data_IF_933282082610
#
_entry.id   IF_933282082610
#
_cell.length_a   1.000
_cell.length_b   1.000
_cell.length_c   1.000
_cell.angle_alpha   90.00
_cell.angle_beta   90.00
_cell.angle_gamma   90.00
#
_symmetry.space_group_name_H-M   'P 1'
#
loop_
_entity.id
_entity.type
_entity.pdbx_description
1 polymer ?
#
# COMPACT_ATOMS: atom_id res chain seq x y z
N UNK A 1 24.07 -9.16 -2.51
CA UNK A 1 23.47 -10.21 -1.99
C UNK A 1 23.99 -11.87 -2.15
N UNK A 2 24.46 -12.35 -3.31
CA UNK A 2 24.98 -13.47 -3.81
C UNK A 2 26.35 -13.05 -3.50
N UNK A 3 26.92 -12.12 -3.54
CA UNK A 3 28.30 -12.25 -2.88
C UNK A 3 28.78 -12.09 -1.65
N UNK A 4 27.50 -11.87 -0.54
CA UNK A 4 27.55 -12.24 0.72
C UNK A 4 27.39 -13.78 0.89
N UNK A 5 26.59 -13.67 0.34
CA UNK A 5 26.31 -15.65 0.30
C UNK A 5 27.19 -16.39 0.63
N UNK A 6 28.19 -16.34 -0.38
CA UNK A 6 29.24 -16.78 -0.75
C UNK A 6 30.47 -16.40 0.37
N UNK A 7 30.01 -15.32 0.09
CA UNK A 7 31.22 -14.91 1.64
C UNK A 7 31.02 -15.58 3.03
N UNK A 8 30.17 -16.54 3.19
CA UNK A 8 29.10 -17.19 4.58
C UNK A 8 28.53 -16.13 5.19
N UNK A 9 28.63 -14.61 4.45
CA UNK A 9 27.61 -13.88 5.79
C UNK A 9 25.79 -14.32 5.35
N UNK A 10 25.28 -15.16 6.19
CA UNK A 10 23.79 -15.82 6.31
C UNK A 10 23.27 -14.58 7.27
N UNK A 11 23.10 -13.55 7.39
CA UNK A 11 22.77 -12.97 7.91
C UNK A 11 21.49 -12.70 7.71
N UNK A 12 20.33 -12.30 8.35
CA UNK A 12 18.51 -12.13 7.77
C UNK A 12 18.61 -10.97 7.98
N UNK A 13 19.41 -10.03 8.88
CA UNK A 13 19.17 -8.29 9.28
C UNK A 13 20.20 -8.14 10.04
N UNK A 14 20.13 -6.73 9.86
CA UNK A 14 20.64 -5.90 10.83
C UNK A 14 20.80 -5.88 12.10
N UNK A 15 21.07 -6.18 13.30
CA UNK A 15 20.81 -6.79 14.97
C UNK A 15 21.70 -5.16 15.43
N UNK A 16 22.14 -4.21 14.96
CA UNK A 16 22.92 -3.10 15.88
C UNK A 16 21.83 -2.26 16.66
N UNK A 17 20.92 -2.28 16.03
CA UNK A 17 19.33 -1.58 16.52
C UNK A 17 18.44 -2.26 16.86
N UNK A 18 18.65 -3.03 17.00
CA UNK A 18 17.51 -4.68 18.08
C UNK A 18 16.85 -3.85 19.17
N UNK A 19 18.09 -3.04 20.09
CA UNK A 19 17.01 -3.02 21.48
C UNK A 19 16.42 -1.71 21.30
N UNK A 20 15.48 -1.74 21.93
CA UNK A 20 14.90 -0.19 22.13
C UNK A 20 15.80 0.74 23.27
N UNK A 21 16.74 0.33 23.90
CA UNK A 21 17.88 1.09 24.42
C UNK A 21 18.49 1.61 23.93
N UNK A 22 18.93 0.75 22.47
CA UNK A 22 19.96 1.36 21.29
C UNK A 22 19.53 2.60 20.68
N UNK A 23 18.47 2.91 20.45
CA UNK A 23 17.80 3.94 19.70
C UNK A 23 18.31 5.14 20.23
N UNK A 24 18.26 6.06 18.83
CA UNK A 24 18.10 7.43 19.60
C UNK A 24 16.54 7.79 19.88
N UNK A 25 16.54 9.07 20.12
CA UNK A 25 15.39 9.47 21.28
C UNK A 25 14.37 10.10 19.89
N UNK A 26 15.10 10.07 18.56
CA UNK A 26 14.00 10.14 17.69
C UNK A 26 14.58 9.10 16.32
N UNK A 27 14.00 8.66 15.82
CA UNK A 27 14.29 7.76 14.51
C UNK A 27 12.96 7.94 13.04
N UNK A 28 13.70 7.82 12.38
CA UNK A 28 13.22 7.43 11.02
C UNK A 28 12.83 5.99 10.08
N UNK A 29 12.25 5.75 9.80
CA UNK A 29 12.90 4.27 9.00
C UNK A 29 11.54 4.21 7.93
N UNK A 30 11.71 3.42 6.68
CA UNK A 30 11.41 3.01 5.65
C UNK A 30 11.24 1.84 5.03
N UNK A 31 10.43 1.15 4.88
CA UNK A 31 10.28 -0.12 4.54
C UNK A 31 9.71 -0.41 3.34
N UNK A 32 9.99 -1.20 2.40
CA UNK A 32 9.89 -1.34 0.94
C UNK A 32 9.61 -2.70 0.34
N UNK A 33 8.42 -3.11 -0.08
CA UNK A 33 8.43 -4.38 -0.50
C UNK A 33 7.70 -4.81 -1.73
N UNK A 34 8.31 -5.08 -2.73
CA UNK A 34 7.03 -5.95 -4.04
C UNK A 34 6.39 -6.37 -3.60
N UNK A 35 4.98 -6.39 -2.97
CA UNK A 35 4.16 -7.08 -3.20
C UNK A 35 3.61 -7.64 -4.13
N UNK A 36 2.31 -8.77 -4.16
CA UNK A 36 1.83 -9.24 -5.05
C UNK A 36 0.85 -7.97 -6.24
N UNK A 37 1.15 -7.48 -5.80
CA UNK A 37 -0.22 -6.27 -6.36
C UNK A 37 1.01 -4.88 -7.03
N UNK A 38 2.23 -4.79 -6.59
CA UNK A 38 3.16 -3.53 -7.06
C UNK A 38 3.97 -3.14 -5.81
N UNK A 39 3.93 -2.07 -5.93
CA UNK A 39 5.02 -1.70 -4.93
C UNK A 39 4.60 -0.95 -3.56
N UNK A 40 4.77 -1.51 -2.58
CA UNK A 40 4.31 -1.23 -1.07
C UNK A 40 5.76 -0.87 -0.27
N UNK A 41 5.08 0.95 0.36
CA UNK A 41 6.04 1.07 1.30
C UNK A 41 5.40 1.81 2.84
N UNK A 42 5.78 0.83 3.83
CA UNK A 42 6.05 1.54 5.36
C UNK A 42 6.57 2.58 5.46
N UNK A 43 5.94 4.17 6.11
CA UNK A 43 7.31 4.89 6.91
C UNK A 43 6.62 4.71 7.79
N UNK A 44 7.76 5.09 8.56
CA UNK A 44 7.82 5.22 10.56
C UNK A 44 8.39 6.59 11.09
N UNK A 45 7.99 6.89 11.84
CA UNK A 45 8.71 7.82 12.77
C UNK A 45 8.53 7.46 13.96
N UNK A 46 9.88 6.90 15.05
CA UNK A 46 9.69 6.84 16.30
C UNK A 46 10.25 8.01 16.97
N UNK A 47 9.41 7.99 18.39
CA UNK A 47 9.86 9.15 19.33
C UNK A 47 9.99 8.98 20.69
N UNK A 48 10.90 8.72 21.09
CA UNK A 48 10.60 8.28 23.20
C UNK A 48 10.46 6.46 22.91
N UNK A 49 10.79 5.88 21.81
CA UNK A 49 10.47 4.20 22.41
C UNK A 49 9.37 4.57 21.62
N UNK A 50 8.46 5.21 21.07
CA UNK A 50 7.07 4.83 21.10
C UNK A 50 6.89 5.20 19.39
N UNK A 51 6.06 4.71 18.47
CA UNK A 51 5.43 5.56 17.36
C UNK A 51 4.79 6.94 17.34
N UNK A 52 5.67 7.69 16.46
CA UNK A 52 5.09 8.71 16.31
C UNK A 52 4.02 8.94 15.20
N UNK A 53 4.45 8.41 14.07
CA UNK A 53 3.91 8.65 13.13
C UNK A 53 4.49 7.02 12.12
N UNK A 54 2.79 6.54 11.70
CA UNK A 54 3.25 5.82 10.66
C UNK A 54 2.59 5.86 9.36
N UNK A 55 2.68 5.57 8.09
CA UNK A 55 2.27 6.10 6.93
C UNK A 55 2.49 4.33 6.16
N UNK A 56 1.12 3.76 5.76
CA UNK A 56 1.19 3.06 4.69
C UNK A 56 1.11 3.48 3.34
N UNK A 57 1.46 3.05 2.32
CA UNK A 57 1.34 3.83 0.88
C UNK A 57 1.92 1.86 0.10
N UNK A 58 0.23 1.99 -0.41
CA UNK A 58 0.23 0.30 -0.79
C UNK A 58 0.51 0.24 -2.36
N UNK A 59 0.11 -0.76 -2.66
CA UNK A 59 -0.12 -1.10 -4.40
C UNK A 59 -1.43 -0.28 -5.02
N UNK A 60 -2.60 -0.71 -4.75
CA UNK A 60 -4.28 -0.65 -4.54
C UNK A 60 -4.33 0.84 -4.52
N UNK A 61 -2.96 2.15 -3.59
CA UNK A 61 -3.48 3.28 -3.54
C UNK A 61 -2.96 3.70 -4.46
N UNK A 62 -1.73 3.42 -5.00
CA UNK A 62 -1.81 4.16 -6.43
C UNK A 62 -2.59 3.84 -7.86
N UNK A 63 -2.68 2.35 -7.86
CA UNK A 63 -3.79 1.64 -8.82
C UNK A 63 -5.37 2.52 -8.82
N UNK A 64 -5.69 2.66 -7.40
CA UNK A 64 -6.98 3.04 -7.33
C UNK A 64 -7.42 4.59 -6.72
N UNK A 65 -6.10 5.47 -6.86
CA UNK A 65 -6.08 6.40 -5.90
C UNK A 65 -7.13 7.49 -7.18
N UNK A 66 -7.54 8.40 -6.39
CA UNK A 66 -8.86 9.13 -7.37
C UNK A 66 -7.58 10.46 -7.96
N UNK A 67 -8.11 11.17 -8.80
CA UNK A 67 -7.18 12.19 -9.47
C UNK A 67 -6.91 13.58 -8.23
N UNK A 68 -5.62 13.45 -8.87
CA UNK A 68 -5.15 14.40 -8.07
C UNK A 68 -5.27 16.40 -8.13
N UNK A 69 -4.72 17.26 -7.31
CA UNK A 69 -5.37 18.25 -7.16
C UNK A 69 -5.10 19.15 -8.68
N UNK A 70 -4.24 18.25 -9.72
CA UNK A 70 -3.97 19.05 -11.07
C UNK A 70 -4.83 18.31 -11.71
N UNK A 71 -5.90 17.59 -11.58
CA UNK A 71 -6.82 16.54 -12.15
C UNK A 71 -6.73 15.26 -12.80
N UNK A 72 -5.34 14.85 -13.00
CA UNK A 72 -4.84 13.60 -13.15
C UNK A 72 -5.40 12.46 -12.96
N UNK A 73 -5.71 11.34 -13.73
CA UNK A 73 -6.29 10.79 -13.40
C UNK A 73 -5.42 9.51 -12.96
N UNK A 74 -6.04 8.40 -12.00
CA UNK A 74 -5.66 6.99 -11.81
C UNK A 74 -4.80 6.12 -12.58
N UNK A 75 -4.78 4.91 -12.05
CA UNK A 75 -4.81 3.71 -13.16
C UNK A 75 -5.79 3.40 -13.50
N UNK A 76 -6.45 2.59 -12.65
CA UNK A 76 -8.01 2.53 -12.59
C UNK A 76 -8.51 3.23 -13.88
N UNK A 77 -8.83 4.81 -13.37
CA UNK A 77 -9.50 5.85 -14.68
C UNK A 77 -8.91 5.69 -15.48
N UNK A 78 -7.73 5.73 -15.85
CA UNK A 78 -7.20 5.56 -17.13
C UNK A 78 -6.99 4.51 -17.92
N UNK A 79 -7.18 2.99 -17.54
CA UNK A 79 -7.35 2.21 -17.90
C UNK A 79 -8.74 1.78 -18.55
N UNK A 80 -9.92 2.29 -18.11
CA UNK A 80 -11.47 2.22 -18.23
C UNK A 80 -11.38 2.98 -19.67
N UNK A 81 -10.62 3.94 -20.20
CA UNK A 81 -11.07 4.92 -20.59
C UNK A 81 -11.04 4.09 -22.29
N UNK A 82 -12.01 4.60 -23.54
CA UNK A 82 -12.53 4.65 -24.83
C UNK A 82 -12.40 1.95 -24.50
N UNK A 83 -12.67 1.92 -23.27
CA UNK A 83 -13.35 0.26 -23.67
C UNK A 83 -14.57 0.50 -23.81
N UNK A 84 -14.86 -0.49 -25.20
CA UNK A 84 -15.95 -0.83 -25.30
C UNK A 84 -16.81 -1.72 -24.57
N UNK A 85 -18.19 -0.79 -24.31
CA UNK A 85 -19.33 -2.00 -23.69
C UNK A 85 -20.00 -2.37 -24.38
N UNK A 86 -20.88 -4.12 -24.86
CA UNK A 86 -21.65 -4.58 -25.66
C UNK A 86 -22.91 -4.27 -24.68
N UNK A 87 -23.14 -4.04 -23.62
CA UNK A 87 -24.43 -3.75 -22.45
C UNK A 87 -24.10 -2.94 -21.49
N UNK A 88 -24.69 -1.81 -21.60
CA UNK A 88 -24.26 -0.57 -20.57
C UNK A 88 -24.79 -1.52 -19.59
N UNK A 89 -26.27 -2.10 -19.42
CA UNK A 89 -26.54 -2.52 -18.10
C UNK A 89 -25.58 -3.77 -17.51
N UNK A 90 -24.64 -4.27 -18.32
CA UNK A 90 -23.74 -5.57 -17.69
C UNK A 90 -22.57 -5.23 -18.25
N UNK A 91 -21.53 -4.39 -16.79
CA UNK A 91 -20.10 -4.22 -16.96
C UNK A 91 -19.54 -5.28 -17.23
N UNK A 92 -19.29 -5.94 -17.96
CA UNK A 92 -18.23 -6.85 -17.93
C UNK A 92 -16.88 -6.84 -18.50
N UNK A 93 -16.91 -5.61 -19.40
CA UNK A 93 -15.76 -5.21 -19.78
C UNK A 93 -15.08 -4.43 -18.84
N UNK A 94 -15.64 -3.19 -18.09
CA UNK A 94 -15.23 -2.82 -16.85
C UNK A 94 -14.59 -3.83 -16.01
N UNK A 95 -15.39 -4.69 -15.83
CA UNK A 95 -15.29 -5.60 -14.28
C UNK A 95 -13.78 -6.77 -15.22
N UNK A 96 -13.60 -6.92 -16.03
CA UNK A 96 -12.05 -7.60 -17.00
C UNK A 96 -11.53 -6.77 -16.46
N UNK A 97 -11.30 -5.22 -16.69
CA UNK A 97 -10.29 -4.36 -16.66
C UNK A 97 -9.82 -4.41 -15.20
N UNK A 98 -11.11 -3.94 -14.42
CA UNK A 98 -10.28 -3.99 -13.08
C UNK A 98 -10.11 -5.01 -12.43
N UNK A 99 -10.46 -6.01 -12.34
CA UNK A 99 -10.22 -7.81 -11.82
C UNK A 99 -8.60 -7.88 -11.99
N UNK A 100 -8.31 -7.10 -13.20
CA UNK A 100 -7.14 -7.49 -13.96
C UNK A 100 -5.49 -6.81 -12.75
N UNK A 101 -6.18 -5.92 -12.44
CA UNK A 101 -5.25 -5.82 -11.00
C UNK A 101 -5.44 -5.85 -10.18
N UNK A 102 -6.07 -7.14 -9.52
CA UNK A 102 -6.11 -7.86 -8.65
C UNK A 102 -6.80 -6.64 -7.01
N UNK A 103 -7.72 -6.21 -7.14
CA UNK A 103 -8.25 -5.14 -6.18
C UNK A 103 -8.41 -5.76 -4.52
N UNK A 104 -7.65 -5.03 -3.58
CA UNK A 104 -7.22 -5.32 -2.49
C UNK A 104 -8.12 -3.96 -2.22
N UNK A 105 -9.50 -3.67 -1.97
CA UNK A 105 -10.10 -2.27 -1.32
C UNK A 105 -9.77 -2.18 0.08
N UNK A 106 -9.47 -3.41 0.85
CA UNK A 106 -9.17 -3.27 2.47
C UNK A 106 -7.64 -2.59 2.51
N UNK A 107 -6.86 -3.13 1.61
CA UNK A 107 -5.85 -2.71 1.76
C UNK A 107 -5.34 -1.20 1.31
N UNK A 108 -6.43 -0.54 -0.03
CA UNK A 108 -6.12 0.52 -0.01
C UNK A 108 -6.65 1.59 1.07
N UNK A 109 -7.51 1.13 1.82
CA UNK A 109 -7.96 2.32 2.95
C UNK A 109 -8.24 2.64 3.96
N UNK A 110 -7.18 0.97 4.18
CA UNK A 110 -6.71 1.05 5.85
C UNK A 110 -7.53 1.04 6.80
N UNK A 111 -9.00 0.97 6.77
CA UNK A 111 -9.77 1.38 7.74
C UNK A 111 -10.03 0.05 8.58
N UNK A 112 -9.93 -0.09 9.60
CA UNK A 112 -9.91 -1.31 10.70
C UNK A 112 -10.52 -0.66 12.05
N UNK A 113 -11.16 -1.09 12.68
CA UNK A 113 -11.51 -0.80 14.32
C UNK A 113 -11.35 -2.19 15.33
N UNK A 114 -10.41 -1.61 15.73
CA UNK A 114 -9.64 -2.12 17.06
C UNK A 114 -10.96 -3.45 17.46
N UNK A 115 -11.71 -2.82 18.01
CA UNK A 115 -12.99 -3.65 18.33
C UNK A 115 -14.49 -3.72 17.36
N UNK A 116 -13.69 -3.98 16.16
CA UNK A 116 -14.75 -4.14 15.26
C UNK A 116 -15.96 -3.34 14.96
N UNK A 117 -15.95 -2.56 15.88
CA UNK A 117 -16.98 -1.47 15.91
C UNK A 117 -17.21 -0.93 13.95
N UNK A 118 -18.35 -0.81 13.30
CA UNK A 118 -18.64 -0.41 11.86
C UNK A 118 -18.40 1.17 12.09
N UNK A 119 -16.86 1.71 11.23
CA UNK A 119 -16.42 2.80 11.16
C UNK A 119 -17.14 3.47 10.10
N UNK A 120 -17.53 3.42 9.21
CA UNK A 120 -18.15 4.53 8.29
C UNK A 120 -19.57 3.17 7.21
N UNK A 121 -20.45 4.39 6.83
CA UNK A 121 -21.04 3.82 5.90
C UNK A 121 -20.98 4.78 4.80
N UNK A 122 -20.69 3.95 3.23
CA UNK A 122 -20.44 5.02 2.06
C UNK A 122 -21.39 4.82 1.48
N UNK A 123 -22.31 5.36 1.00
CA UNK A 123 -23.47 5.46 0.60
C UNK A 123 -23.16 5.99 -1.06
N UNK A 124 -23.07 4.85 -1.86
CA UNK A 124 -22.83 5.76 -3.58
C UNK A 124 -24.21 5.99 -3.78
N UNK A 125 -24.55 6.89 -4.40
CA UNK A 125 -25.96 7.57 -5.52
C UNK A 125 -25.39 7.30 -6.65
#
# INVERSE_FOLDING_TARGET
MMANIKAGDTSTANMDSWEPSTWPAEAKGVGRVEAPRGALGHWIQIKNTKIDNYQAIVPSTWNAGPRDPAGNIGAYEASLLGTPMADPAQPLEILRTIHSFDPCLACASHVMSPDGEELTVVKIR
#
